data_IF_103010895227
#
_entry.id   IF_103010895227
#
_cell.length_a   1.000
_cell.length_b   1.000
_cell.length_c   1.000
_cell.angle_alpha   90.00
_cell.angle_beta   90.00
_cell.angle_gamma   90.00
#
_symmetry.space_group_name_H-M   'P 1'
#
loop_
_entity.id
_entity.type
_entity.pdbx_description
1 polymer ?
#
# COMPACT_ATOMS: atom_id res chain seq x y z
N UNK A 1 3.73 22.10 -0.51
CA UNK A 1 4.79 21.50 -1.49
C UNK A 1 5.44 20.42 0.05
N UNK A 2 5.41 20.25 1.22
CA UNK A 2 5.61 19.81 2.47
C UNK A 2 4.86 18.45 2.43
N UNK A 3 3.78 18.66 2.42
CA UNK A 3 2.72 17.59 2.52
C UNK A 3 2.87 16.64 1.92
N UNK A 4 2.68 16.85 0.25
CA UNK A 4 3.11 15.11 -1.01
C UNK A 4 4.67 15.14 -0.48
N UNK A 5 5.88 15.24 0.14
CA UNK A 5 6.92 14.88 0.35
C UNK A 5 6.44 13.80 1.75
N UNK A 6 5.92 14.00 2.58
CA UNK A 6 5.51 13.32 3.82
C UNK A 6 4.78 12.20 3.44
N UNK A 7 3.87 12.27 2.59
CA UNK A 7 2.69 11.36 2.36
C UNK A 7 3.76 10.20 1.44
N UNK A 8 4.31 10.82 0.53
CA UNK A 8 5.61 9.82 -0.30
C UNK A 8 6.23 9.60 0.37
N UNK A 9 6.84 9.83 1.46
CA UNK A 9 7.33 9.21 2.71
C UNK A 9 7.03 7.74 2.99
N UNK A 10 5.65 7.95 3.58
CA UNK A 10 4.80 7.36 3.79
C UNK A 10 3.99 5.85 3.51
N UNK A 11 4.30 6.24 2.21
CA UNK A 11 3.94 5.31 0.99
C UNK A 11 4.71 4.46 1.01
N UNK A 12 6.02 5.02 0.64
CA UNK A 12 7.32 4.45 0.56
C UNK A 12 7.29 3.27 2.12
N UNK A 13 7.43 3.89 3.04
CA UNK A 13 7.53 3.09 4.27
C UNK A 13 6.79 2.06 4.11
N UNK A 14 5.37 2.09 3.65
CA UNK A 14 4.25 0.80 3.48
C UNK A 14 4.91 -0.20 2.85
N UNK A 15 4.88 0.52 1.50
CA UNK A 15 5.28 -0.40 0.19
C UNK A 15 6.63 -1.61 0.65
N UNK A 16 7.59 -0.59 1.29
CA UNK A 16 8.86 -1.74 2.03
C UNK A 16 8.34 -2.53 2.52
N UNK A 17 7.32 -2.22 4.05
CA UNK A 17 7.33 -2.94 4.94
C UNK A 17 6.06 -4.34 4.32
N UNK A 18 5.28 -4.09 3.34
CA UNK A 18 4.30 -5.17 2.60
C UNK A 18 5.36 -5.92 2.28
N UNK A 19 6.42 -5.76 0.97
CA UNK A 19 7.45 -5.92 0.14
C UNK A 19 7.85 -7.10 1.33
N UNK A 20 8.24 -6.81 1.93
CA UNK A 20 9.20 -7.73 3.16
C UNK A 20 8.21 -9.05 3.95
N UNK A 21 6.84 -8.43 3.98
CA UNK A 21 6.08 -9.61 3.99
C UNK A 21 5.92 -10.68 3.23
N UNK A 22 6.43 -10.28 1.87
CA UNK A 22 6.30 -11.24 0.79
C UNK A 22 5.24 -10.82 0.00
N UNK A 23 4.10 -9.96 0.54
CA UNK A 23 2.87 -9.34 -0.50
C UNK A 23 3.38 -8.62 -1.63
N UNK A 24 2.30 -8.16 -2.12
CA UNK A 24 2.26 -7.34 -4.19
C UNK A 24 1.76 -5.88 -3.49
N UNK A 25 2.62 -5.17 -3.70
CA UNK A 25 2.17 -3.39 -3.18
C UNK A 25 1.99 -3.18 -4.27
N UNK A 26 0.59 -2.42 -4.82
CA UNK A 26 0.53 -2.06 -5.94
C UNK A 26 0.04 0.21 -5.85
N UNK A 27 0.43 0.70 -5.99
CA UNK A 27 0.10 1.93 -5.71
C UNK A 27 -1.06 2.52 -6.36
N UNK A 28 -1.49 3.71 -5.96
CA UNK A 28 -2.64 4.01 -6.51
C UNK A 28 -2.09 5.38 -6.98
N UNK A 29 -2.55 6.35 -8.38
CA UNK A 29 -2.32 7.47 -8.17
C UNK A 29 -2.80 8.56 -6.63
N UNK A 30 -1.68 9.61 -6.35
CA UNK A 30 -2.44 10.40 -5.17
C UNK A 30 -3.12 11.15 -5.95
N UNK A 31 -4.22 11.22 -5.75
CA UNK A 31 -5.44 11.64 -6.15
C UNK A 31 -6.36 11.51 -4.85
N UNK A 32 -6.77 12.26 -4.41
CA UNK A 32 -7.67 12.44 -2.74
C UNK A 32 -8.96 11.84 -3.39
N UNK A 33 -9.10 10.14 -3.31
CA UNK A 33 -10.25 9.40 -3.74
C UNK A 33 -10.10 8.54 -2.49
N UNK A 34 -9.19 8.07 -1.72
CA UNK A 34 -9.47 7.40 -0.50
C UNK A 34 -8.80 5.93 -0.32
N UNK A 35 -8.14 5.77 -1.25
CA UNK A 35 -7.25 4.67 -1.69
C UNK A 35 -5.59 5.08 -2.38
N UNK A 36 -5.00 4.84 -1.35
CA UNK A 36 -3.40 4.57 -2.10
C UNK A 36 -2.97 3.84 -2.40
N UNK A 37 -3.07 2.58 -1.83
CA UNK A 37 -3.05 1.38 -2.92
C UNK A 37 -3.56 0.16 -2.25
N UNK A 38 -3.23 -0.93 -3.30
CA UNK A 38 -3.80 -2.14 -3.57
C UNK A 38 -3.38 -3.13 -3.20
N UNK A 39 -3.19 -3.85 -2.13
CA UNK A 39 -2.38 -4.74 -1.66
C UNK A 39 -2.78 -6.51 -1.71
N UNK A 40 -2.15 -7.27 -2.50
CA UNK A 40 -2.17 -8.73 -2.50
C UNK A 40 -1.47 -9.76 -1.46
N UNK A 41 -2.38 -10.50 -1.14
CA UNK A 41 -1.50 -11.37 -0.08
C UNK A 41 -0.74 -12.36 -0.99
N UNK A 42 -0.02 -13.12 -0.12
CA UNK A 42 0.90 -14.70 -0.82
C UNK A 42 -0.81 -15.39 -1.07
N UNK A 43 -0.59 -16.68 -1.69
CA UNK A 43 -1.88 -17.65 -1.77
C UNK A 43 -1.86 -18.30 -0.80
N UNK A 44 -3.05 -18.25 0.11
CA UNK A 44 -3.03 -19.23 1.31
C UNK A 44 -3.29 -20.59 1.07
N UNK A 45 -3.51 -21.21 2.02
CA UNK A 45 -3.85 -22.46 2.09
C UNK A 45 -5.04 -23.31 1.63
N UNK A 46 -5.82 -22.30 0.94
CA UNK A 46 -6.96 -22.80 0.47
C UNK A 46 -6.76 -22.14 -0.70
N UNK A 47 -5.88 -21.96 -1.54
CA UNK A 47 -5.12 -21.72 -2.72
C UNK A 47 -5.81 -20.48 -3.12
N UNK A 48 -6.14 -19.31 -2.94
CA UNK A 48 -6.75 -18.08 -2.64
C UNK A 48 -5.62 -17.12 -1.94
N UNK A 49 -5.52 -15.99 -3.27
CA UNK A 49 -5.01 -14.52 -2.43
C UNK A 49 -5.87 -13.51 -1.81
N UNK A 50 -5.87 -12.53 -1.37
CA UNK A 50 -6.50 -11.57 -0.78
C UNK A 50 -6.18 -10.78 -0.99
N UNK A 51 -7.57 -9.84 -1.84
CA UNK A 51 -7.23 -8.45 -1.98
C UNK A 51 -7.67 -7.39 -1.59
N UNK A 52 -6.79 -5.94 -0.92
CA UNK A 52 -7.43 -4.89 0.02
C UNK A 52 -7.46 -3.35 -0.42
N UNK A 53 -7.78 -2.34 -0.02
CA UNK A 53 -7.02 -1.63 -0.13
C UNK A 53 -6.60 -0.84 0.88
N UNK A 54 -5.75 -0.07 0.57
CA UNK A 54 -5.37 0.99 1.73
C UNK A 54 -5.35 2.21 1.32
N UNK A 55 -5.30 2.78 3.08
CA UNK A 55 -5.46 4.24 2.81
C UNK A 55 -4.48 4.60 4.07
N UNK A 56 -3.30 5.47 3.64
CA UNK A 56 -2.19 5.61 4.59
C UNK A 56 -1.71 7.14 4.44
N UNK A 57 -1.65 7.57 6.10
CA UNK A 57 -1.89 8.62 6.42
C UNK A 57 -0.29 9.20 7.01
N UNK A 58 0.42 9.77 6.12
CA UNK A 58 1.70 10.28 6.75
C UNK A 58 1.73 10.92 7.64
N UNK A 59 1.78 10.92 9.16
CA UNK A 59 1.27 12.24 10.15
C UNK A 59 2.45 13.17 10.30
#
# INVERSE_FOLDING_TARGET
>A
MNHFKIERKAIYKVASLITEYGWIFREQPIVDLGVDALVETPIGIDNRNKIFALQIKGG
#
